data_IF_201359646731
#
_entry.id   IF_201359646731
#
_cell.length_a   1.000
_cell.length_b   1.000
_cell.length_c   1.000
_cell.angle_alpha   90.00
_cell.angle_beta   90.00
_cell.angle_gamma   90.00
#
_symmetry.space_group_name_H-M   'P 1'
#
loop_
_entity.id
_entity.type
_entity.pdbx_description
1 polymer ?
#
# COMPACT_ATOMS: atom_id res chain seq x y z
N UNK A 1 4.04 19.45 -14.28
CA UNK A 1 4.90 20.08 -13.35
C UNK A 1 3.43 20.78 -12.25
N UNK A 2 2.27 21.37 -12.86
CA UNK A 2 1.78 21.97 -12.02
C UNK A 2 0.93 20.94 -11.25
N UNK A 3 0.57 19.72 -12.03
CA UNK A 3 0.04 18.27 -11.14
C UNK A 3 0.51 18.01 -9.77
N UNK A 4 2.04 17.64 -10.40
CA UNK A 4 3.02 17.67 -8.58
C UNK A 4 3.00 18.49 -7.95
N UNK A 5 3.06 20.13 -8.18
CA UNK A 5 2.70 21.05 -6.89
C UNK A 5 1.73 20.82 -6.18
N UNK A 6 0.48 20.31 -7.24
CA UNK A 6 -1.15 20.04 -6.21
C UNK A 6 -0.93 19.11 -5.73
N UNK A 7 -0.23 17.51 -6.35
CA UNK A 7 -0.29 16.74 -5.11
C UNK A 7 0.90 16.74 -4.40
N UNK A 8 2.03 17.18 -4.42
CA UNK A 8 2.71 17.76 -3.27
C UNK A 8 2.03 18.47 -2.15
N UNK A 9 1.01 19.53 -2.39
CA UNK A 9 0.04 20.39 -1.61
C UNK A 9 -0.65 19.78 -0.37
N UNK A 10 -1.70 18.25 -1.16
CA UNK A 10 -1.85 17.57 -1.07
C UNK A 10 -1.54 16.60 0.63
N UNK A 11 -0.06 16.25 -0.68
CA UNK A 11 0.77 15.24 0.43
C UNK A 11 1.05 15.72 1.55
N UNK A 12 1.20 16.98 1.59
CA UNK A 12 1.75 18.06 2.92
C UNK A 12 0.87 18.12 4.09
N UNK A 13 -0.59 18.47 3.57
CA UNK A 13 -2.03 18.22 4.29
C UNK A 13 -2.59 16.74 4.38
N UNK A 14 -2.08 15.66 4.01
CA UNK A 14 -2.60 14.55 4.46
C UNK A 14 -1.77 14.20 5.86
N UNK A 15 -0.19 14.29 5.38
CA UNK A 15 0.89 13.97 6.46
C UNK A 15 0.13 14.88 7.85
N UNK A 16 0.16 16.19 7.66
CA UNK A 16 -0.45 16.80 8.66
C UNK A 16 -2.21 16.38 9.27
N UNK A 17 -2.53 16.09 8.70
CA UNK A 17 -3.46 15.12 9.06
C UNK A 17 -3.69 13.99 9.83
N UNK A 18 -3.40 13.21 9.74
CA UNK A 18 -2.45 11.92 10.19
C UNK A 18 -1.57 11.94 11.62
N UNK A 19 -1.65 13.22 12.22
CA UNK A 19 -0.81 13.69 13.19
C UNK A 19 -1.60 13.43 14.17
N UNK A 20 -3.20 14.43 13.76
CA UNK A 20 -4.01 14.18 14.58
C UNK A 20 -4.84 12.77 15.04
N UNK A 21 -4.55 11.23 14.09
CA UNK A 21 -5.16 10.41 14.26
C UNK A 21 -4.92 9.88 15.80
N UNK A 22 -6.09 9.02 15.92
CA UNK A 22 -5.75 8.63 17.65
C UNK A 22 -4.43 7.56 17.41
N UNK A 23 -3.98 6.75 16.19
CA UNK A 23 -2.97 5.97 16.28
C UNK A 23 -2.14 6.28 14.81
N UNK A 24 -0.86 7.47 15.47
CA UNK A 24 0.29 7.77 14.40
C UNK A 24 0.99 6.48 14.10
N UNK A 25 0.72 5.94 12.54
CA UNK A 25 1.96 4.79 11.96
C UNK A 25 2.52 5.88 11.67
N UNK A 26 4.13 5.04 12.26
CA UNK A 26 5.48 6.13 11.99
C UNK A 26 5.91 5.42 10.21
N UNK A 27 5.30 3.84 10.07
CA UNK A 27 5.38 3.54 8.70
C UNK A 27 4.77 4.67 7.52
N UNK A 28 3.60 4.95 7.98
CA UNK A 28 3.19 5.68 7.33
C UNK A 28 3.83 7.35 7.12
N UNK A 29 4.11 7.88 8.15
CA UNK A 29 4.81 9.37 8.11
C UNK A 29 6.21 8.99 7.30
N UNK A 30 6.54 8.04 7.64
CA UNK A 30 7.70 7.84 6.75
C UNK A 30 7.80 7.77 5.41
N UNK A 31 6.71 6.96 4.46
CA UNK A 31 5.92 6.91 3.25
C UNK A 31 5.50 8.57 3.09
N UNK A 32 5.23 9.26 3.55
CA UNK A 32 4.36 10.85 3.24
C UNK A 32 5.88 11.33 3.25
N UNK A 33 6.67 11.60 4.24
CA UNK A 33 7.99 12.59 4.15
C UNK A 33 8.74 12.07 2.86
N UNK A 34 8.86 10.86 2.40
CA UNK A 34 10.02 10.47 1.14
C UNK A 34 9.10 10.48 -0.03
N UNK A 35 7.91 10.58 0.32
CA UNK A 35 7.54 11.03 -1.15
C UNK A 35 7.39 13.02 -1.22
N UNK A 36 7.21 13.69 0.05
CA UNK A 36 7.04 15.05 -0.21
C UNK A 36 8.64 15.10 -0.33
N UNK A 37 9.64 14.94 -0.02
CA UNK A 37 11.24 15.26 -0.37
C UNK A 37 11.43 14.94 -1.86
N UNK A 38 10.73 13.74 -2.16
CA UNK A 38 11.39 13.29 -3.93
C UNK A 38 10.52 14.03 -4.45
N UNK A 39 8.85 14.97 -4.75
CA UNK A 39 8.50 15.17 -5.54
C UNK A 39 9.16 16.77 -5.25
N UNK A 40 9.36 17.44 -3.85
CA UNK A 40 10.11 18.52 -3.41
C UNK A 40 11.14 18.72 -4.42
N UNK A 41 11.80 17.86 -4.77
CA UNK A 41 13.47 17.70 -5.38
C UNK A 41 13.15 17.63 -6.99
N UNK A 42 11.94 16.37 -7.47
CA UNK A 42 11.80 16.62 -8.54
C UNK A 42 11.56 18.22 -9.28
N UNK A 43 10.35 18.86 -8.31
CA UNK A 43 10.24 20.23 -8.73
C UNK A 43 11.05 21.23 -8.57
N UNK A 44 12.30 20.81 -7.85
CA UNK A 44 13.46 22.31 -7.63
C UNK A 44 14.00 21.69 -9.15
N UNK A 45 14.99 20.56 -9.05
CA UNK A 45 15.27 20.31 -10.27
C UNK A 45 14.58 20.26 -11.84
N UNK A 46 13.42 20.17 -11.95
CA UNK A 46 12.69 20.09 -12.69
C UNK A 46 12.85 18.68 -13.41
N UNK A 47 13.11 17.49 -13.14
CA UNK A 47 13.39 16.78 -13.67
C UNK A 47 12.64 15.28 -13.13
N UNK A 48 11.95 14.07 -14.15
CA UNK A 48 11.55 12.80 -13.37
C UNK A 48 10.14 13.31 -13.28
N UNK A 49 9.61 14.12 -14.09
CA UNK A 49 7.67 14.85 -13.78
C UNK A 49 7.05 13.52 -14.21
N UNK A 50 7.44 12.48 -15.09
CA UNK A 50 6.45 11.83 -15.70
C UNK A 50 6.24 10.47 -14.88
N UNK A 51 7.93 9.87 -14.48
CA UNK A 51 7.93 8.75 -13.26
C UNK A 51 7.11 9.29 -12.31
N UNK A 52 7.44 10.03 -11.39
CA UNK A 52 7.19 10.68 -10.13
C UNK A 52 4.86 11.02 -10.52
N UNK A 53 4.95 11.01 -11.42
CA UNK A 53 3.27 10.84 -11.06
C UNK A 53 2.88 9.66 -11.65
N UNK A 54 3.81 8.84 -12.97
CA UNK A 54 3.21 6.95 -12.43
C UNK A 54 4.08 6.34 -11.11
N UNK A 55 4.53 7.30 -10.43
CA UNK A 55 5.07 6.82 -8.88
C UNK A 55 3.66 7.12 -8.01
N UNK A 56 3.33 8.29 -8.34
CA UNK A 56 1.86 8.40 -7.68
C UNK A 56 0.75 7.87 -7.87
N UNK A 57 0.27 7.74 -9.07
CA UNK A 57 -0.68 6.91 -9.32
C UNK A 57 -0.63 5.28 -9.00
N UNK A 58 0.44 4.95 -8.99
CA UNK A 58 0.78 3.00 -8.76
C UNK A 58 1.06 3.26 -7.01
N UNK A 59 1.15 4.38 -7.28
CA UNK A 59 0.97 4.54 -4.82
C UNK A 59 -0.44 4.36 -4.50
N UNK A 60 -1.03 5.29 -5.38
CA UNK A 60 -2.90 5.59 -4.76
C UNK A 60 -3.85 4.73 -5.36
N UNK A 61 -3.35 3.97 -6.40
CA UNK A 61 -4.43 3.29 -7.21
C UNK A 61 -5.24 2.01 -5.92
N UNK A 62 -4.24 1.81 -4.82
CA UNK A 62 -4.76 0.71 -3.93
C UNK A 62 -4.92 1.15 -2.68
N UNK A 63 -5.03 2.52 -2.66
CA UNK A 63 -6.08 3.50 -1.80
C UNK A 63 -7.48 3.47 -1.39
N UNK A 64 -8.21 3.68 -2.36
CA UNK A 64 -9.62 2.78 -2.68
C UNK A 64 -10.19 1.33 -1.03
N UNK A 65 -9.31 0.30 -2.01
CA UNK A 65 -8.94 -0.64 -1.71
C UNK A 65 -8.97 -0.67 -0.03
N UNK A 66 -7.59 0.01 0.31
CA UNK A 66 -7.56 -0.08 1.83
C UNK A 66 -8.51 0.48 2.41
N UNK A 67 -9.07 1.56 2.27
CA UNK A 67 -10.48 2.23 2.84
C UNK A 67 -11.88 1.49 2.85
N UNK A 68 -11.83 1.13 1.36
CA UNK A 68 -12.67 -0.38 1.96
C UNK A 68 -12.68 -1.34 2.99
N UNK A 69 -11.97 -1.59 2.81
CA UNK A 69 -11.11 -2.99 4.22
C UNK A 69 -11.68 -2.18 5.60
N UNK A 70 -11.04 -1.40 5.46
CA UNK A 70 -10.94 -0.46 6.83
C UNK A 70 -12.71 -0.25 7.25
N UNK A 71 -13.43 0.69 6.59
CA UNK A 71 -14.12 0.61 6.85
C UNK A 71 -15.43 -0.33 6.93
N UNK A 72 -15.14 -1.20 6.07
CA UNK A 72 -15.92 -2.97 6.31
C UNK A 72 -15.43 -3.55 7.52
N UNK A 73 -14.69 -2.82 8.26
CA UNK A 73 -14.38 -3.57 9.66
C UNK A 73 -14.99 -2.59 10.90
N UNK A 74 -14.86 -1.19 10.43
CA UNK A 74 -15.44 0.06 11.13
C UNK A 74 -17.60 -0.34 11.55
N UNK A 75 -17.82 -1.22 9.94
CA UNK A 75 -19.01 -1.69 9.97
C UNK A 75 -19.19 -2.61 11.05
N UNK A 76 -18.57 -3.60 11.06
CA UNK A 76 -18.58 -4.87 11.57
C UNK A 76 -18.74 -6.09 11.24
N UNK A 77 -18.02 -6.25 9.48
CA UNK A 77 -17.89 -7.40 8.90
C UNK A 77 -16.45 -7.81 8.88
N UNK A 78 -15.88 -8.14 10.20
CA UNK A 78 -14.28 -8.27 10.08
C UNK A 78 -13.80 -9.55 9.47
N UNK A 79 -15.11 -10.16 9.84
CA UNK A 79 -14.31 -11.92 9.99
C UNK A 79 -15.50 -12.51 8.57
N UNK A 80 -15.99 -11.87 7.72
CA UNK A 80 -16.79 -12.37 6.39
C UNK A 80 -16.02 -12.20 4.83
N UNK A 81 -16.77 -13.08 4.37
CA UNK A 81 -16.20 -13.30 3.35
C UNK A 81 -15.97 -12.26 2.21
N UNK A 82 -16.94 -10.91 2.41
CA UNK A 82 -17.21 -9.77 1.67
C UNK A 82 -15.63 -8.69 2.09
N UNK A 83 -15.34 -8.92 3.47
CA UNK A 83 -13.52 -8.80 3.88
C UNK A 83 -12.51 -9.14 3.37
N UNK A 84 -12.71 -10.96 3.29
CA UNK A 84 -11.75 -11.19 2.54
C UNK A 84 -11.27 -10.62 1.34
N UNK A 85 -12.51 -11.14 0.71
CA UNK A 85 -12.61 -9.92 -0.94
C UNK A 85 -11.93 -8.84 -1.08
N UNK A 86 -12.39 -8.57 -0.36
CA UNK A 86 -11.86 -7.00 0.14
C UNK A 86 -10.19 -6.69 0.54
N UNK A 87 -9.86 -7.46 1.39
CA UNK A 87 -8.56 -8.12 1.93
C UNK A 87 -7.40 -7.98 0.83
N UNK A 88 -8.13 -8.84 -0.14
CA UNK A 88 -7.39 -10.04 -1.46
C UNK A 88 -7.46 -9.09 -2.30
N UNK A 89 -8.49 -8.30 -2.72
CA UNK A 89 -8.31 -7.28 -3.65
C UNK A 89 -7.36 -6.19 -3.35
N UNK A 90 -7.26 -5.52 -2.31
CA UNK A 90 -6.04 -4.91 -1.91
C UNK A 90 -4.82 -5.39 -2.08
N UNK A 91 -4.37 -6.38 -1.53
CA UNK A 91 -3.25 -7.24 -1.59
C UNK A 91 -2.98 -7.50 -3.39
N UNK A 92 -4.30 -7.60 -3.74
CA UNK A 92 -3.65 -8.13 -5.41
C UNK A 92 -3.00 -6.77 -6.00
N UNK A 93 -3.79 -5.62 -5.99
CA UNK A 93 -3.85 -4.14 -6.39
C UNK A 93 -2.24 -3.42 -5.80
N UNK A 94 -2.04 -3.98 -4.49
CA UNK A 94 -0.97 -3.08 -3.91
C UNK A 94 0.29 -4.24 -4.74
N UNK A 95 0.29 -5.54 -4.78
CA UNK A 95 1.01 -6.10 -4.96
C UNK A 95 1.43 -5.79 -6.89
N UNK A 96 0.68 -5.55 -7.54
CA UNK A 96 0.94 -5.71 -9.20
C UNK A 96 1.31 -4.53 -9.37
N UNK A 97 1.05 -3.45 -8.80
CA UNK A 97 1.02 -2.15 -8.72
C UNK A 97 2.13 -1.42 -8.61
N UNK A 98 2.94 -2.13 -7.01
CA UNK A 98 3.92 -1.78 -6.28
C UNK A 98 5.28 -2.70 -6.04
N UNK A 99 4.76 -3.78 -6.67
CA UNK A 99 6.14 -5.10 -6.76
C UNK A 99 6.34 -5.47 -7.86
N UNK A 100 5.35 -5.18 -8.82
CA UNK A 100 5.64 -5.55 -10.41
C UNK A 100 6.19 -4.04 -11.22
N UNK A 101 5.06 -2.92 -11.26
CA UNK A 101 5.62 -1.87 -11.80
C UNK A 101 6.12 -1.00 -11.23
N UNK A 102 5.99 -0.66 -9.71
CA UNK A 102 6.98 0.47 -9.11
C UNK A 102 8.59 -0.28 -8.90
N UNK A 103 9.20 -1.64 -9.22
CA UNK A 103 10.20 -1.73 -9.42
C UNK A 103 10.52 -0.75 -10.70
N UNK A 104 10.06 -1.11 -11.65
CA UNK A 104 10.35 -0.62 -13.27
C UNK A 104 10.76 0.81 -13.41
N UNK A 105 9.18 1.52 -12.79
CA UNK A 105 9.83 3.18 -12.18
C UNK A 105 10.85 3.48 -11.42
N UNK A 106 11.10 2.60 -10.74
CA UNK A 106 11.98 3.20 -9.78
C UNK A 106 13.31 2.78 -10.97
N UNK A 107 13.64 2.00 -11.52
CA UNK A 107 14.39 1.92 -12.43
C UNK A 107 14.61 2.85 -13.41
N UNK A 108 13.84 2.96 -13.79
CA UNK A 108 13.99 4.09 -15.25
C UNK A 108 14.66 5.41 -14.29
N UNK A 109 14.02 5.60 -13.06
CA UNK A 109 14.27 6.87 -12.27
C UNK A 109 15.87 6.87 -11.75
N UNK A 110 16.16 5.67 -11.57
CA UNK A 110 17.50 5.04 -11.06
C UNK A 110 18.29 5.30 -12.09
N UNK A 111 18.00 4.88 -13.26
CA UNK A 111 19.41 4.53 -14.80
C UNK A 111 19.36 6.09 -15.41
N UNK A 112 18.16 7.22 -15.19
CA UNK A 112 18.51 7.91 -15.90
C UNK A 112 19.43 9.11 -15.27
N UNK A 113 19.71 10.16 -15.47
CA UNK A 113 20.48 11.51 -15.42
C UNK A 113 19.91 12.44 -14.35
N UNK A 114 19.43 11.62 -13.08
CA UNK A 114 18.80 12.25 -12.15
C UNK A 114 19.56 12.37 -10.99
N UNK A 115 19.39 14.12 -9.59
CA UNK A 115 20.29 14.19 -8.82
C UNK A 115 19.91 12.76 -7.36
N UNK A 116 21.56 12.69 -6.83
CA UNK A 116 21.13 11.59 -5.79
C UNK A 116 20.16 11.58 -5.04
N UNK A 117 19.48 12.67 -4.64
CA UNK A 117 17.99 12.45 -4.03
C UNK A 117 17.03 12.34 -4.50
N UNK A 118 17.41 12.48 -5.54
CA UNK A 118 15.64 11.83 -6.56
C UNK A 118 15.72 10.36 -6.70
N UNK A 119 17.10 9.83 -6.33
CA UNK A 119 16.97 8.58 -6.93
C UNK A 119 17.21 7.71 -5.56
N UNK A 120 17.46 8.54 -4.45
CA UNK A 120 17.52 8.09 -2.90
C UNK A 120 16.13 8.22 -2.53
N UNK A 121 14.98 9.16 -3.07
CA UNK A 121 13.68 9.00 -2.62
C UNK A 121 13.04 7.82 -3.67
N UNK A 122 13.21 7.74 -4.47
CA UNK A 122 12.80 6.61 -5.35
C UNK A 122 13.05 5.89 -4.85
N UNK A 123 14.17 5.21 -4.29
CA UNK A 123 14.80 3.67 -3.45
C UNK A 123 13.58 4.11 -2.34
N UNK A 124 13.63 4.64 -1.51
CA UNK A 124 13.21 4.83 -0.23
C UNK A 124 11.67 4.62 -0.71
N UNK A 125 10.85 5.32 -1.20
CA UNK A 125 10.14 4.95 -1.38
C UNK A 125 9.16 3.40 -2.15
N UNK A 126 10.16 3.08 -2.74
CA UNK A 126 9.83 1.30 -3.05
C UNK A 126 10.74 0.39 -1.82
N UNK A 127 11.35 0.86 -1.10
CA UNK A 127 11.54 0.12 0.76
C UNK A 127 10.56 0.15 1.59
N UNK A 128 9.72 1.58 1.22
CA UNK A 128 8.76 1.35 2.21
C UNK A 128 7.40 0.55 1.81
N UNK A 129 7.14 0.20 0.17
CA UNK A 129 6.29 -0.46 -0.15
C UNK A 129 6.58 -1.84 -0.12
N UNK A 130 7.39 -2.28 -0.46
CA UNK A 130 8.09 -4.00 -0.04
C UNK A 130 7.97 -4.04 1.68
N UNK A 131 8.44 -3.02 2.38
CA UNK A 131 8.00 -3.45 3.87
C UNK A 131 6.53 -4.00 4.36
N UNK A 132 5.45 -3.04 3.31
CA UNK A 132 4.03 -3.00 3.82
C UNK A 132 4.14 -3.79 3.16
N UNK A 133 4.14 -4.57 1.34
CA UNK A 133 3.78 -5.69 0.97
C UNK A 133 4.38 -6.61 1.81
N UNK A 134 4.95 -7.17 2.71
CA UNK A 134 5.62 -8.17 3.81
C UNK A 134 4.53 -8.50 4.82
N UNK A 135 3.62 -7.01 5.38
CA UNK A 135 2.78 -6.91 6.30
C UNK A 135 1.43 -7.42 5.77
N UNK A 136 1.48 -7.36 4.33
CA UNK A 136 0.05 -8.05 3.77
C UNK A 136 0.20 -9.10 3.57
N UNK A 137 1.13 -9.38 2.83
CA UNK A 137 1.39 -11.16 2.81
C UNK A 137 1.10 -11.98 3.85
N UNK A 138 1.67 -11.35 4.74
CA UNK A 138 1.64 -12.02 6.36
C UNK A 138 0.37 -11.72 6.93
N UNK A 139 -0.64 -11.03 6.74
CA UNK A 139 -1.54 -11.07 7.47
C UNK A 139 -2.75 -12.00 6.22
N UNK A 140 -2.14 -11.53 5.11
CA UNK A 140 -3.49 -12.53 4.43
C UNK A 140 -3.25 -14.15 5.04
N UNK A 141 -1.59 -14.72 4.58
CA UNK A 141 -1.28 -15.92 4.77
C UNK A 141 -1.93 -16.34 6.69
N UNK A 142 -1.71 -15.27 7.77
CA UNK A 142 -2.68 -16.06 8.57
C UNK A 142 -3.91 -15.97 8.43
N UNK A 143 -4.96 -15.16 7.54
CA UNK A 143 -5.80 -15.51 7.83
C UNK A 143 -6.52 -16.64 7.03
N UNK A 144 -5.82 -16.88 5.97
CA UNK A 144 -6.34 -18.18 4.75
C UNK A 144 -6.42 -19.16 5.95
N UNK A 145 -4.48 -19.26 6.54
CA UNK A 145 -4.60 -20.66 7.34
C UNK A 145 -5.58 -20.87 8.13
N UNK A 146 -6.46 -19.83 9.28
CA UNK A 146 -7.22 -19.79 10.23
C UNK A 146 -8.25 -20.54 9.38
N UNK A 147 -8.63 -20.14 8.52
CA UNK A 147 -9.91 -20.30 7.66
C UNK A 147 -9.54 -22.15 6.89
N UNK A 148 -9.01 -22.44 6.61
CA UNK A 148 -8.78 -24.02 6.18
C UNK A 148 -8.65 -24.75 7.30
N UNK A 149 -8.31 -24.20 8.94
CA UNK A 149 -8.27 -25.08 10.12
C UNK A 149 -9.41 -25.04 10.11
N UNK A 150 -10.62 -23.59 10.54
CA UNK A 150 -11.91 -23.78 10.90
C UNK A 150 -12.90 -24.58 10.25
N UNK A 151 -12.39 -24.65 8.55
CA UNK A 151 -13.21 -25.67 7.40
C UNK A 151 -13.19 -26.98 7.98
N UNK A 152 -11.74 -27.27 8.10
CA UNK A 152 -11.32 -28.54 8.25
C UNK A 152 -12.20 -29.39 9.41
N UNK A 153 -11.98 -28.06 10.88
CA UNK A 153 -12.52 -29.14 12.04
C UNK A 153 -14.53 -28.90 11.74
N UNK A 154 -14.93 -28.25 11.20
CA UNK A 154 -16.30 -28.06 10.52
C UNK A 154 -17.00 -29.20 9.89
N UNK A 155 -15.57 -29.89 9.07
CA UNK A 155 -16.08 -30.83 8.56
C UNK A 155 -15.71 -32.45 9.00
N UNK A 156 -14.88 -32.27 9.29
CA UNK A 156 -14.24 -33.37 10.91
C UNK A 156 -16.18 -33.77 11.34
N UNK A 157 -16.23 -32.59 12.30
CA UNK A 157 -17.66 -33.02 13.12
C UNK A 157 -18.72 -33.40 12.46
N UNK A 158 -19.22 -32.47 11.24
CA UNK A 158 -20.01 -33.26 10.27
C UNK A 158 -19.95 -34.47 9.96
N UNK A 159 -18.96 -35.78 9.39
CA UNK A 159 -18.23 -36.83 9.45
C UNK A 159 -18.31 -37.93 10.45
N UNK A 160 -17.78 -37.30 11.75
CA UNK A 160 -18.57 -38.05 13.26
C UNK A 160 -19.89 -38.15 13.24
N UNK A 161 -20.63 -37.23 13.04
CA UNK A 161 -22.11 -37.06 13.25
C UNK A 161 -22.95 -38.07 12.42
N UNK A 162 -22.63 -38.29 11.22
CA UNK A 162 -22.94 -39.12 10.52
C UNK A 162 -22.75 -40.56 10.26
N UNK A 163 -21.61 -41.09 11.32
CA UNK A 163 -21.45 -42.17 11.24
C UNK A 163 -22.04 -43.18 12.75
N UNK A 164 -23.11 -42.49 12.85
CA UNK A 164 -23.93 -43.04 14.16
C UNK A 164 -25.27 -43.31 13.39
#
# INVERSE_FOLDING_TARGET
MQALAVSLSYLIYDLICCQFDKRVSIDNTIHHLVSIVGMAAGLVYRKSGSEMIAALFITEISSPFLHLRELLKELGYRDTDLNLAADISFAAIFSFARMVVGPYIAWLTLTADNPLIIKAMALGLQLVSAYWFYKIARMLSYKLTKRAASKNLVCADKGASAAK
#
